data_IF_697188537125
#
_entry.id   IF_697188537125
#
_cell.length_a   1.000
_cell.length_b   1.000
_cell.length_c   1.000
_cell.angle_alpha   90.00
_cell.angle_beta   90.00
_cell.angle_gamma   90.00
#
_symmetry.space_group_name_H-M   'P 1'
#
loop_
_entity.id
_entity.type
_entity.pdbx_description
1 polymer ?
#
# COMPACT_ATOMS: atom_id res chain seq x y z
N UNK A 1 -7.47 -7.89 -32.73
CA UNK A 1 -6.71 -7.99 -31.42
C UNK A 1 -7.35 -6.74 -31.23
N UNK A 2 -8.32 -6.93 -29.42
CA UNK A 2 -8.96 -6.22 -28.65
C UNK A 2 -7.61 -5.62 -27.89
N UNK A 3 -6.44 -4.38 -27.59
CA UNK A 3 -5.93 -4.16 -26.73
C UNK A 3 -6.77 -4.20 -25.73
N UNK A 4 -7.23 -5.08 -24.75
CA UNK A 4 -7.62 -4.64 -23.33
C UNK A 4 -6.37 -4.27 -22.53
N UNK A 5 -7.01 -3.04 -22.45
CA UNK A 5 -6.00 -1.85 -21.34
C UNK A 5 -6.95 -1.27 -20.55
N UNK A 6 -8.28 -1.83 -20.05
CA UNK A 6 -8.38 -0.89 -18.55
C UNK A 6 -7.14 -0.96 -17.86
N UNK A 7 -6.17 -0.08 -17.55
CA UNK A 7 -5.51 0.40 -16.50
C UNK A 7 -6.56 0.14 -15.19
N UNK A 8 -6.95 -0.77 -14.66
CA UNK A 8 -7.30 -0.72 -13.45
C UNK A 8 -6.45 -0.06 -12.52
N UNK A 9 -7.87 1.41 -12.19
CA UNK A 9 -7.53 2.51 -11.16
C UNK A 9 -6.15 2.17 -10.88
N UNK A 10 -4.80 2.26 -10.90
CA UNK A 10 -3.45 1.83 -10.13
C UNK A 10 -3.68 3.06 -8.81
N UNK A 11 -4.11 2.44 -7.51
CA UNK A 11 -3.91 3.30 -6.47
C UNK A 11 -2.41 3.57 -6.42
N UNK A 12 -2.44 5.13 -6.66
CA UNK A 12 -1.29 5.51 -6.46
C UNK A 12 -0.65 5.74 -4.79
N UNK A 13 0.35 6.06 -4.41
CA UNK A 13 0.59 5.56 -3.03
C UNK A 13 2.09 6.81 -2.82
N UNK A 14 2.04 7.44 -1.89
CA UNK A 14 2.96 8.17 -1.77
C UNK A 14 3.89 7.89 -0.53
N UNK A 15 5.21 7.90 -0.72
CA UNK A 15 6.34 7.42 0.25
C UNK A 15 6.79 8.68 1.17
N UNK A 16 6.86 9.04 1.81
CA UNK A 16 7.63 9.94 2.59
C UNK A 16 9.10 9.66 2.98
N UNK A 17 10.33 9.71 2.92
CA UNK A 17 11.21 9.02 2.58
C UNK A 17 12.61 10.21 3.66
N UNK A 18 13.16 9.50 4.52
CA UNK A 18 14.36 10.89 5.23
C UNK A 18 15.32 10.06 5.60
N UNK A 19 16.56 10.49 5.20
CA UNK A 19 17.59 9.92 5.56
C UNK A 19 17.88 10.35 7.29
N UNK A 20 18.58 9.47 8.12
CA UNK A 20 18.83 10.01 9.22
C UNK A 20 20.28 9.26 9.64
N UNK A 21 21.56 9.79 9.81
CA UNK A 21 22.87 9.21 9.57
C UNK A 21 22.58 8.09 8.61
N UNK A 22 22.93 6.74 9.05
CA UNK A 22 23.31 5.66 8.37
C UNK A 22 21.84 4.75 7.74
N UNK A 23 21.00 5.43 8.95
CA UNK A 23 20.01 4.85 8.31
C UNK A 23 18.68 5.65 7.33
N UNK A 24 18.14 4.74 6.32
CA UNK A 24 16.68 5.58 5.90
C UNK A 24 15.10 4.93 6.41
N UNK A 25 14.44 6.04 6.85
CA UNK A 25 13.22 6.10 7.36
C UNK A 25 12.24 6.28 6.15
N UNK A 26 10.78 5.61 5.99
CA UNK A 26 9.99 5.90 5.77
C UNK A 26 8.36 5.21 6.11
N UNK A 27 7.57 6.34 5.36
CA UNK A 27 6.01 5.76 5.67
C UNK A 27 5.51 6.53 4.63
N UNK A 28 4.28 5.42 4.68
CA UNK A 28 2.96 5.70 3.50
C UNK A 28 2.44 6.69 3.76
N UNK A 29 2.09 7.46 3.25
CA UNK A 29 1.34 8.87 3.32
C UNK A 29 -0.37 8.37 3.56
N UNK A 30 -0.55 7.76 2.72
CA UNK A 30 -2.21 7.19 2.31
C UNK A 30 -2.81 6.23 3.70
N UNK A 31 -1.76 5.55 4.11
CA UNK A 31 -1.82 4.55 5.07
C UNK A 31 -1.18 4.60 6.40
N UNK A 32 -1.79 5.11 7.44
CA UNK A 32 -1.11 5.37 8.73
C UNK A 32 -0.69 4.00 9.31
N UNK A 33 0.28 3.98 10.07
CA UNK A 33 1.07 2.89 9.94
C UNK A 33 2.23 2.27 9.52
N UNK A 34 2.01 2.13 8.12
CA UNK A 34 2.61 1.58 7.17
C UNK A 34 4.26 2.46 7.49
N UNK A 35 5.18 1.81 7.83
CA UNK A 35 6.37 2.34 8.15
C UNK A 35 7.24 0.98 7.80
N UNK A 36 8.98 1.78 7.43
CA UNK A 36 9.71 0.70 7.73
C UNK A 36 11.64 1.20 7.74
N UNK A 37 12.39 0.43 7.99
CA UNK A 37 13.70 1.55 7.99
C UNK A 37 14.72 0.36 7.64
N UNK A 38 15.82 0.92 6.99
CA UNK A 38 17.10 0.03 6.09
C UNK A 38 18.40 0.53 6.33
N UNK A 39 19.06 0.10 5.55
CA UNK A 39 20.29 0.58 5.53
C UNK A 39 20.71 1.05 4.00
N UNK A 40 19.68 1.04 2.86
CA UNK A 40 19.92 1.69 1.54
C UNK A 40 18.43 2.39 1.41
N UNK A 41 18.06 2.96 0.49
CA UNK A 41 17.20 3.85 -0.08
C UNK A 41 16.60 2.62 -0.62
N UNK A 42 17.31 1.74 -1.66
CA UNK A 42 16.13 0.53 -2.35
C UNK A 42 15.89 -0.58 -1.48
N UNK A 43 16.52 -0.66 -0.06
CA UNK A 43 15.93 -1.47 0.68
C UNK A 43 14.60 -1.20 1.06
N UNK A 44 14.76 0.15 1.41
CA UNK A 44 13.71 1.07 2.27
C UNK A 44 12.48 0.95 0.97
N UNK A 45 12.30 1.17 -0.32
CA UNK A 45 11.46 1.04 -0.95
C UNK A 45 10.96 -0.52 -1.36
N UNK A 46 11.63 -1.29 -1.33
CA UNK A 46 10.93 -2.58 -1.00
C UNK A 46 10.16 -2.88 -0.06
N UNK A 47 10.76 -3.08 1.27
CA UNK A 47 9.73 -2.78 2.75
C UNK A 47 9.15 -2.00 2.73
N UNK A 48 8.96 -1.05 2.10
CA UNK A 48 7.54 -0.06 2.09
C UNK A 48 6.76 -0.64 1.01
N UNK A 49 6.86 -0.94 0.21
CA UNK A 49 6.05 -2.27 -1.07
C UNK A 49 5.41 -3.60 -0.19
N UNK A 50 6.35 -4.17 0.75
CA UNK A 50 5.60 -5.37 1.06
C UNK A 50 4.89 -5.35 2.33
N UNK A 51 5.42 -4.06 3.65
CA UNK A 51 4.44 -3.85 3.94
C UNK A 51 3.17 -3.24 3.27
N UNK A 52 2.97 -2.00 2.59
CA UNK A 52 1.83 -1.80 1.66
C UNK A 52 1.31 -2.80 1.87
N UNK A 53 1.57 -3.97 1.03
CA UNK A 53 0.77 -4.91 0.57
C UNK A 53 0.12 -5.93 1.15
N UNK A 54 0.93 -6.38 2.80
CA UNK A 54 0.28 -6.62 3.89
C UNK A 54 -0.87 -6.21 4.70
N UNK A 55 -0.38 -4.99 4.83
CA UNK A 55 -1.68 -3.58 5.27
C UNK A 55 -2.87 -3.34 4.95
N UNK A 56 -2.75 -3.12 3.38
CA UNK A 56 -3.95 -3.19 2.36
C UNK A 56 -4.50 -4.79 2.19
N UNK A 57 -4.15 -5.80 1.87
CA UNK A 57 -4.54 -6.64 2.28
C UNK A 57 -5.58 -7.27 3.81
N UNK A 58 -4.81 -6.87 5.45
CA UNK A 58 -5.26 -7.07 6.45
C UNK A 58 -6.99 -6.26 6.23
N UNK A 59 -6.61 -4.70 5.82
CA UNK A 59 -7.60 -3.63 5.84
C UNK A 59 -8.65 -4.36 4.97
N UNK A 60 -8.44 -4.95 3.68
CA UNK A 60 -9.68 -6.00 2.92
C UNK A 60 -10.30 -7.10 3.68
N UNK A 61 -9.31 -8.02 4.55
CA UNK A 61 -9.70 -9.01 5.16
C UNK A 61 -10.42 -8.38 6.52
N UNK A 62 -10.79 -7.71 7.49
CA UNK A 62 -10.95 -6.94 8.17
C UNK A 62 -12.13 -6.36 7.71
N UNK A 63 -12.06 -5.68 6.47
CA UNK A 63 -13.45 -5.06 6.38
C UNK A 63 -14.56 -6.05 5.89
N UNK A 64 -14.25 -7.30 4.78
CA UNK A 64 -15.29 -8.28 4.67
C UNK A 64 -15.83 -9.28 5.78
N UNK A 65 -14.74 -9.31 7.16
CA UNK A 65 -15.29 -10.09 8.17
C UNK A 65 -15.86 -8.78 9.07
N UNK A 66 -15.87 -7.70 8.87
CA UNK A 66 -17.06 -6.99 9.61
C UNK A 66 -18.35 -6.48 8.82
N UNK A 67 -18.51 -6.64 7.39
CA UNK A 67 -19.67 -6.73 6.95
C UNK A 67 -20.36 -8.35 7.03
N UNK A 68 -19.72 -9.15 6.82
CA UNK A 68 -20.23 -10.32 7.41
C UNK A 68 -21.34 -10.76 6.43
N UNK A 69 -21.96 -12.13 6.41
CA UNK A 69 -23.35 -12.10 5.22
C UNK A 69 -22.85 -12.25 3.84
N UNK A 70 -23.57 -12.11 3.31
CA UNK A 70 -23.57 -11.74 1.65
C UNK A 70 -23.45 -9.58 1.54
N UNK A 71 -22.31 -9.46 0.50
CA UNK A 71 -21.91 -8.15 0.35
C UNK A 71 -21.63 -7.62 -1.25
N UNK A 72 -21.51 -7.07 -1.50
CA UNK A 72 -21.06 -6.32 -2.74
C UNK A 72 -20.15 -5.72 -2.61
N UNK A 73 -19.11 -5.70 -3.47
CA UNK A 73 -17.69 -5.03 -2.98
C UNK A 73 -17.65 -3.77 -4.80
N UNK A 74 -17.50 -2.69 -4.42
CA UNK A 74 -17.59 -1.29 -5.66
C UNK A 74 -16.60 -0.76 -5.36
N UNK A 75 -15.73 -0.58 -6.73
CA UNK A 75 -14.66 0.71 -6.55
C UNK A 75 -15.35 2.10 -6.27
N UNK A 76 -14.45 2.59 -6.10
CA UNK A 76 -14.90 4.00 -5.65
C UNK A 76 -13.67 5.08 -6.45
N UNK A 77 -13.85 5.97 -7.20
CA UNK A 77 -12.83 7.20 -7.50
C UNK A 77 -13.30 8.48 -6.52
N UNK A 78 -11.91 8.97 -6.59
CA UNK A 78 -12.28 10.45 -6.42
C UNK A 78 -11.50 11.35 -6.91
#
# INVERSE_FOLDING_TARGET
MFQSSEDGAVSRYTAVVKQDGDWWLGWVEEVPGVNAQERTREALLASLKEVLREALEMNRAEARAAAGGTYEELALAL
#
